data_IF_346894694986
#
_entry.id   IF_346894694986
#
_cell.length_a   1.000
_cell.length_b   1.000
_cell.length_c   1.000
_cell.angle_alpha   90.00
_cell.angle_beta   90.00
_cell.angle_gamma   90.00
#
_symmetry.space_group_name_H-M   'P 1'
#
loop_
_entity.id
_entity.type
_entity.pdbx_description
1 polymer ?
#
# COMPACT_ATOMS: atom_id res chain seq x y z
N UNK A 1 3.68 7.82 -24.85
CA UNK A 1 3.33 7.47 -23.50
C UNK A 1 2.17 6.34 -23.91
N UNK A 2 1.79 5.08 -23.38
CA UNK A 2 1.30 4.41 -23.12
C UNK A 2 -0.52 4.72 -22.57
N UNK A 3 -1.57 3.89 -22.77
CA UNK A 3 -2.91 4.53 -22.39
C UNK A 3 -2.91 4.10 -21.45
N UNK A 4 -2.41 3.18 -20.68
CA UNK A 4 -1.93 2.54 -19.23
C UNK A 4 -1.39 3.85 -18.34
N UNK A 5 -0.01 4.33 -18.56
CA UNK A 5 0.30 5.50 -18.57
C UNK A 5 -0.20 6.86 -18.01
N UNK A 6 -0.87 6.92 -19.14
CA UNK A 6 -2.03 8.56 -18.99
C UNK A 6 -3.05 8.30 -17.60
N UNK A 7 -3.71 6.54 -17.53
CA UNK A 7 -4.55 6.83 -16.87
C UNK A 7 -3.88 6.51 -15.09
N UNK A 8 -2.74 6.31 -15.18
CA UNK A 8 -2.02 6.26 -13.76
C UNK A 8 -1.79 7.81 -13.21
N UNK A 9 -1.33 8.72 -14.23
CA UNK A 9 -0.80 10.00 -13.82
C UNK A 9 -2.52 10.91 -13.55
N UNK A 10 -3.52 10.61 -14.15
CA UNK A 10 -4.69 10.76 -14.14
C UNK A 10 -5.69 10.19 -12.59
N UNK A 11 -5.22 9.21 -12.15
CA UNK A 11 -5.43 8.53 -10.71
C UNK A 11 -4.72 9.04 -9.68
N UNK A 12 -3.30 9.57 -9.66
CA UNK A 12 -2.68 10.34 -9.05
C UNK A 12 -2.85 11.86 -8.53
N UNK A 13 -3.55 12.74 -10.09
CA UNK A 13 -4.04 13.73 -9.83
C UNK A 13 -5.38 14.27 -9.34
N UNK A 14 -6.39 13.36 -9.58
CA UNK A 14 -7.63 13.19 -8.71
C UNK A 14 -7.40 12.59 -7.18
N UNK A 15 -6.86 11.88 -6.99
CA UNK A 15 -5.87 11.39 -5.41
C UNK A 15 -5.99 12.83 -4.39
N UNK A 16 -5.26 13.72 -5.42
CA UNK A 16 -4.51 14.95 -4.67
C UNK A 16 -5.55 16.30 -5.11
N UNK A 17 -7.06 15.83 -6.01
CA UNK A 17 -8.02 16.89 -5.27
C UNK A 17 -8.57 16.89 -4.40
N UNK A 18 -8.47 17.90 -3.78
CA UNK A 18 -9.86 17.36 -2.48
C UNK A 18 -11.56 17.54 -3.41
N UNK A 19 -11.69 18.04 -4.35
CA UNK A 19 -12.91 17.83 -4.12
C UNK A 19 -13.47 16.06 -4.64
N UNK A 20 -12.43 15.70 -5.22
CA UNK A 20 -12.78 14.21 -5.45
C UNK A 20 -12.58 12.86 -4.35
N UNK A 21 -11.78 13.61 -3.05
CA UNK A 21 -12.24 13.18 -1.82
C UNK A 21 -13.43 12.49 -1.34
N UNK A 22 -13.46 10.99 -1.32
CA UNK A 22 -15.03 10.97 -0.49
C UNK A 22 -15.20 11.15 0.71
N UNK A 23 -16.87 11.59 0.49
CA UNK A 23 -17.51 11.48 1.64
C UNK A 23 -18.36 10.65 2.40
N UNK A 24 -17.79 9.53 2.00
CA UNK A 24 -18.39 8.51 2.42
C UNK A 24 -18.12 8.10 3.81
N UNK A 25 -18.17 7.99 4.98
CA UNK A 25 -17.46 7.95 6.14
C UNK A 25 -17.49 6.20 5.86
N UNK A 26 -16.03 5.74 6.87
CA UNK A 26 -15.23 4.28 6.44
C UNK A 26 -15.74 3.47 7.70
N UNK A 27 -17.08 4.14 8.23
CA UNK A 27 -17.36 3.51 9.32
C UNK A 27 -16.90 3.42 10.77
N UNK A 28 -15.33 3.64 10.54
CA UNK A 28 -14.61 4.38 11.86
C UNK A 28 -15.36 5.14 13.40
N UNK A 29 -15.99 5.89 12.40
CA UNK A 29 -17.08 7.20 13.17
C UNK A 29 -18.16 6.17 14.24
N UNK A 30 -18.23 4.98 13.67
CA UNK A 30 -19.52 4.49 14.55
C UNK A 30 -18.87 3.41 15.59
N UNK A 31 -17.34 3.61 15.87
CA UNK A 31 -17.02 2.73 16.45
C UNK A 31 -16.61 3.53 17.57
N UNK A 32 -17.15 3.53 19.02
CA UNK A 32 -16.73 4.54 20.11
C UNK A 32 -16.27 3.81 21.39
N UNK A 33 -14.74 4.10 21.35
CA UNK A 33 -14.57 3.36 22.93
C UNK A 33 -14.97 3.58 24.54
N UNK A 34 -15.07 2.76 25.09
CA UNK A 34 -15.70 3.18 26.42
C UNK A 34 -14.45 3.76 27.18
N UNK A 35 -14.63 5.07 27.78
CA UNK A 35 -13.85 6.00 28.38
C UNK A 35 -13.33 5.36 29.27
N UNK A 36 -12.28 5.10 29.60
CA UNK A 36 -11.42 4.67 31.15
C UNK A 36 -10.49 6.01 31.53
N UNK A 37 -10.90 7.04 32.54
CA UNK A 37 -10.58 8.35 33.25
C UNK A 37 -9.09 8.08 33.89
N UNK A 38 -9.49 6.64 34.42
CA UNK A 38 -8.11 6.31 35.58
C UNK A 38 -7.54 4.79 34.76
N UNK A 39 -6.77 4.92 33.47
CA UNK A 39 -6.75 3.66 33.07
C UNK A 39 -5.02 3.05 33.33
N UNK A 40 -5.11 3.39 35.03
CA UNK A 40 -3.39 3.60 35.45
C UNK A 40 -2.08 2.70 34.75
N UNK A 41 -2.29 3.14 33.70
CA UNK A 41 -1.38 2.72 32.52
C UNK A 41 -0.38 4.46 32.23
N UNK A 42 0.97 3.98 32.37
CA UNK A 42 2.03 5.48 31.27
C UNK A 42 1.82 5.08 30.06
N UNK A 43 1.99 5.88 29.36
CA UNK A 43 2.51 6.48 27.89
C UNK A 43 3.05 5.39 27.78
N UNK A 44 4.26 4.94 27.89
CA UNK A 44 5.47 4.48 27.52
C UNK A 44 5.28 2.99 27.74
N UNK A 45 3.97 2.42 28.56
CA UNK A 45 3.63 1.15 28.82
C UNK A 45 2.49 0.63 27.56
N UNK A 46 2.59 1.81 26.67
CA UNK A 46 1.70 1.08 25.80
C UNK A 46 2.76 0.43 24.53
N UNK A 47 2.05 -0.08 23.77
CA UNK A 47 2.05 -0.94 22.53
C UNK A 47 1.68 -1.07 21.74
N UNK A 48 2.09 -0.39 20.37
CA UNK A 48 1.52 -0.37 19.36
C UNK A 48 1.56 -1.99 18.53
N UNK A 49 2.57 -2.54 18.61
CA UNK A 49 3.19 -3.62 18.14
C UNK A 49 2.01 -4.40 17.88
N UNK A 50 2.23 -5.56 16.91
CA UNK A 50 1.46 -6.67 16.32
C UNK A 50 2.07 -7.40 15.31
N UNK A 51 1.41 -8.53 14.90
CA UNK A 51 1.67 -9.83 14.21
C UNK A 51 0.76 -9.66 12.69
N UNK A 52 1.62 -9.47 11.44
CA UNK A 52 0.68 -10.12 10.27
C UNK A 52 2.02 -10.62 9.32
N UNK A 53 1.28 -11.85 8.98
CA UNK A 53 1.82 -13.00 7.81
C UNK A 53 2.99 -13.48 9.14
N UNK A 54 3.20 -13.48 10.11
CA UNK A 54 4.01 -13.99 10.95
C UNK A 54 5.43 -13.50 11.29
N UNK A 55 5.16 -12.05 10.82
CA UNK A 55 6.07 -10.69 11.17
C UNK A 55 5.52 -10.12 12.24
N UNK A 56 6.22 -10.00 12.76
CA UNK A 56 6.00 -8.66 14.05
C UNK A 56 6.34 -7.09 13.34
N UNK A 57 5.32 -6.15 13.80
CA UNK A 57 4.88 -4.83 12.68
C UNK A 57 5.28 -3.75 14.51
N UNK A 58 5.38 -2.86 13.72
CA UNK A 58 5.80 -1.86 15.33
C UNK A 58 4.20 -0.98 14.99
N UNK A 59 3.21 -1.57 14.57
CA UNK A 59 1.80 -1.18 14.11
C UNK A 59 0.90 -1.67 13.31
N UNK A 60 -0.05 -1.54 13.68
CA UNK A 60 -1.56 -2.08 12.57
C UNK A 60 -1.52 -1.37 11.98
N UNK A 61 -0.71 -0.71 10.86
CA UNK A 61 -0.82 0.03 10.15
C UNK A 61 -0.36 -0.46 8.10
N UNK A 62 -1.00 -0.38 7.49
CA UNK A 62 0.29 -0.85 6.03
C UNK A 62 -0.73 0.45 4.86
N UNK A 63 0.84 0.75 4.27
CA UNK A 63 0.35 1.95 3.27
C UNK A 63 -0.19 0.96 2.12
N UNK A 64 -1.53 1.74 1.91
CA UNK A 64 -2.23 1.25 0.67
C UNK A 64 -1.97 0.85 -0.86
N UNK A 65 -2.47 0.30 -1.53
CA UNK A 65 -1.67 -0.03 -2.61
C UNK A 65 -2.67 0.91 -3.74
N UNK A 66 -2.01 1.79 -4.04
CA UNK A 66 -2.16 3.02 -5.26
C UNK A 66 -1.21 3.03 -6.35
N UNK A 67 -0.16 3.24 -5.96
CA UNK A 67 0.37 4.17 -7.25
C UNK A 67 1.90 2.54 -8.11
N UNK A 68 2.09 2.56 -9.64
CA UNK A 68 3.11 1.82 -9.93
C UNK A 68 2.66 2.31 -11.59
N UNK A 69 3.52 1.87 -12.26
CA UNK A 69 3.74 2.30 -13.54
C UNK A 69 3.42 3.57 -14.40
N UNK A 70 4.01 4.47 -13.70
CA UNK A 70 4.34 5.95 -14.40
C UNK A 70 5.28 6.43 -13.39
N UNK A 71 5.96 7.64 -14.70
CA UNK A 71 7.31 7.91 -13.76
C UNK A 71 7.42 8.77 -12.75
N UNK A 72 6.46 9.32 -12.36
CA UNK A 72 6.19 9.66 -10.69
C UNK A 72 5.61 8.85 -9.77
N UNK A 73 5.36 7.77 -9.98
CA UNK A 73 4.60 6.42 -9.29
C UNK A 73 5.95 5.94 -8.76
N UNK A 74 7.21 5.46 -9.54
CA UNK A 74 8.73 5.56 -8.82
C UNK A 74 9.30 5.40 -7.92
N UNK A 75 9.32 7.24 -7.86
CA UNK A 75 9.12 8.30 -6.80
C UNK A 75 8.35 7.66 -5.27
N UNK A 76 7.43 7.62 -6.10
CA UNK A 76 6.42 7.87 -4.51
C UNK A 76 6.92 6.25 -3.83
N UNK A 77 6.66 5.55 -4.60
CA UNK A 77 7.31 4.37 -4.25
C UNK A 77 8.30 4.06 -3.58
N UNK A 78 9.31 4.51 -3.85
CA UNK A 78 10.37 4.89 -3.54
C UNK A 78 10.52 4.99 -1.98
N UNK A 79 10.17 6.04 -1.67
CA UNK A 79 9.55 6.76 -0.69
C UNK A 79 8.70 6.35 0.78
N UNK A 80 7.23 5.63 0.19
CA UNK A 80 6.55 4.76 1.16
C UNK A 80 7.55 3.48 1.25
N UNK A 81 8.12 2.91 0.43
CA UNK A 81 8.94 1.50 0.47
C UNK A 81 10.36 2.05 1.81
N UNK A 82 10.68 2.98 1.65
CA UNK A 82 11.65 3.04 2.76
C UNK A 82 11.17 3.71 4.10
N UNK A 83 9.93 4.65 3.72
CA UNK A 83 9.31 4.34 4.87
C UNK A 83 8.71 3.14 5.99
N UNK A 84 8.10 2.44 5.02
CA UNK A 84 7.57 1.26 5.41
C UNK A 84 9.04 0.35 6.00
N UNK A 85 9.76 0.58 5.45
CA UNK A 85 11.15 -0.45 6.10
C UNK A 85 11.66 0.38 7.07
N UNK A 86 11.29 1.78 7.78
CA UNK A 86 12.07 2.68 8.95
C UNK A 86 11.03 1.89 9.62
N UNK A 87 9.70 2.10 9.67
CA UNK A 87 8.32 2.06 10.26
C UNK A 87 8.39 0.81 11.03
N UNK A 88 9.32 0.02 10.45
CA UNK A 88 8.71 -1.50 10.42
C UNK A 88 7.37 -1.83 9.99
N UNK A 89 6.55 -1.30 9.14
CA UNK A 89 4.69 -1.25 8.95
C UNK A 89 5.36 -2.00 7.34
N UNK A 90 3.60 -2.72 7.01
CA UNK A 90 3.51 -3.83 5.43
C UNK A 90 3.60 -2.33 4.54
N UNK A 91 3.66 -2.49 3.15
CA UNK A 91 3.39 -1.98 1.90
C UNK A 91 2.97 -2.43 1.07
N UNK A 92 1.62 -2.25 0.15
CA UNK A 92 1.16 -2.50 -0.50
C UNK A 92 1.39 -1.75 -1.73
N UNK A 93 1.84 -2.84 -2.83
CA UNK A 93 1.50 -1.87 -4.38
C UNK A 93 0.77 -1.53 -4.99
N UNK A 94 0.37 -0.82 -5.61
CA UNK A 94 -0.27 -0.65 -6.83
C UNK A 94 -0.19 -1.77 -7.96
N UNK A 95 -1.22 -1.91 -8.74
CA UNK A 95 -2.13 -2.97 -9.47
C UNK A 95 -0.34 -3.30 -10.71
N UNK A 96 0.15 -4.98 -10.33
CA UNK A 96 1.47 -5.49 -11.04
C UNK A 96 1.01 -5.08 -12.57
N UNK A 97 -0.07 -5.18 -13.16
CA UNK A 97 -0.35 -5.05 -14.45
C UNK A 97 0.51 -4.19 -15.08
N UNK A 98 0.95 -3.12 -14.87
CA UNK A 98 0.87 -2.34 -15.89
C UNK A 98 3.21 -2.56 -16.05
N UNK A 99 3.18 -2.96 -14.87
CA UNK A 99 4.60 -3.63 -15.10
C UNK A 99 4.88 -4.84 -15.45
N UNK A 100 4.53 -5.94 -15.42
CA UNK A 100 4.36 -7.35 -16.17
C UNK A 100 3.88 -7.45 -17.76
N UNK A 101 2.72 -6.44 -18.42
CA UNK A 101 2.95 -6.25 -19.62
C UNK A 101 3.86 -5.21 -20.39
N UNK A 102 4.62 -4.39 -19.25
CA UNK A 102 5.31 -3.68 -19.94
C UNK A 102 6.94 -4.04 -19.67
N UNK A 103 6.84 -5.25 -18.97
CA UNK A 103 8.34 -5.53 -18.53
C UNK A 103 9.02 -4.67 -17.60
N UNK A 104 8.55 -3.73 -16.95
CA UNK A 104 9.03 -2.48 -16.13
C UNK A 104 9.38 -3.67 -14.50
N UNK A 105 10.90 -3.12 -14.51
CA UNK A 105 11.30 -3.47 -13.01
C UNK A 105 10.63 -2.36 -11.96
N UNK A 106 10.94 -3.41 -11.00
CA UNK A 106 9.98 -2.75 -9.70
C UNK A 106 11.02 -3.12 -8.97
N UNK A 107 11.64 -2.05 -8.61
CA UNK A 107 12.85 -1.76 -7.51
C UNK A 107 12.44 -1.95 -5.88
N UNK A 108 11.27 -2.21 -5.65
CA UNK A 108 10.62 -1.70 -4.43
C UNK A 108 11.97 -2.74 -3.18
N UNK A 109 12.29 -3.98 -3.49
CA UNK A 109 13.16 -4.42 -2.28
C UNK A 109 14.18 -4.10 -2.43
N UNK A 110 14.66 -2.76 -2.90
CA UNK A 110 16.01 -2.55 -3.04
C UNK A 110 15.66 -1.67 -1.46
N UNK A 111 14.79 -0.88 -1.85
CA UNK A 111 14.70 0.21 -1.08
C UNK A 111 13.69 -0.14 0.71
N UNK A 112 13.34 -1.58 0.41
CA UNK A 112 12.48 -2.27 1.36
C UNK A 112 12.75 -3.69 1.71
N UNK A 113 14.07 -3.89 2.14
CA UNK A 113 14.52 -5.33 1.86
C UNK A 113 13.98 -6.23 2.93
N UNK A 114 13.66 -6.04 4.34
CA UNK A 114 13.20 -6.58 5.11
C UNK A 114 11.47 -6.09 5.09
N UNK A 115 10.65 -5.11 5.07
CA UNK A 115 9.78 -4.60 5.32
C UNK A 115 8.40 -6.20 4.16
N UNK A 116 7.08 -5.65 4.82
CA UNK A 116 6.37 -6.81 3.99
C UNK A 116 5.69 -6.16 2.80
N UNK A 117 6.00 -6.63 1.49
CA UNK A 117 5.49 -6.05 0.54
C UNK A 117 4.36 -6.88 0.31
N UNK A 118 3.43 -6.15 -0.37
CA UNK A 118 1.95 -7.44 -0.66
C UNK A 118 1.99 -6.70 -2.03
N UNK A 119 2.11 -7.88 -2.92
CA UNK A 119 1.98 -7.86 -4.32
C UNK A 119 -0.08 -8.09 -4.48
N UNK A 120 -0.38 -7.01 -6.11
CA UNK A 120 -1.89 -6.58 -6.23
C UNK A 120 -1.70 -7.22 -7.74
N UNK A 121 -2.75 -7.83 -8.05
CA UNK A 121 -3.14 -8.37 -9.40
C UNK A 121 -4.60 -8.71 -9.62
N UNK A 122 -5.30 -8.01 -10.02
CA UNK A 122 -6.79 -7.93 -10.15
C UNK A 122 -6.70 -9.49 -11.02
N UNK A 123 -8.68 -10.15 -10.34
CA UNK A 123 -8.54 -11.38 -10.97
C UNK A 123 -8.66 -11.84 -12.68
N UNK A 124 -8.85 -10.53 -13.49
CA UNK A 124 -9.19 -10.51 -14.65
C UNK A 124 -7.10 -11.07 -15.23
N UNK A 125 -6.69 -10.77 -14.31
CA UNK A 125 -5.42 -10.80 -15.04
C UNK A 125 -4.36 -12.37 -14.78
N UNK A 126 -5.75 -13.32 -13.67
CA UNK A 126 -5.48 -14.37 -13.27
C UNK A 126 -6.21 -15.39 -14.25
N UNK A 127 -6.61 -14.92 -15.31
CA UNK A 127 -7.32 -15.98 -15.94
C UNK A 127 -6.85 -16.12 -17.46
N UNK A 128 -6.69 -17.03 -18.10
CA UNK A 128 -6.02 -17.46 -19.18
C UNK A 128 -6.60 -16.41 -20.38
N UNK A 129 -5.59 -16.39 -20.74
CA UNK A 129 -3.57 -16.45 -21.19
C UNK A 129 -2.86 -15.72 -19.87
N UNK A 130 -3.83 -14.91 -18.88
CA UNK A 130 -2.47 -14.13 -18.05
C UNK A 130 -2.54 -14.76 -16.78
N UNK A 131 -2.66 -16.28 -16.55
CA UNK A 131 -2.06 -17.11 -15.53
C UNK A 131 -0.51 -17.27 -15.11
N UNK A 132 0.49 -16.49 -16.41
CA UNK A 132 1.79 -16.63 -16.13
C UNK A 132 1.83 -15.68 -15.21
N UNK A 133 1.42 -14.39 -15.13
CA UNK A 133 1.01 -12.93 -13.89
C UNK A 133 1.34 -13.26 -12.88
N UNK A 134 0.67 -14.38 -12.37
CA UNK A 134 0.63 -14.84 -11.03
C UNK A 134 2.11 -15.21 -10.51
N UNK A 135 2.59 -16.38 -11.76
CA UNK A 135 4.01 -16.45 -11.19
C UNK A 135 5.67 -15.38 -11.23
N UNK A 136 4.98 -14.23 -12.14
CA UNK A 136 6.05 -13.17 -12.04
C UNK A 136 5.85 -11.59 -11.03
N UNK A 137 4.41 -11.73 -10.35
CA UNK A 137 4.17 -11.21 -9.27
C UNK A 137 4.91 -11.28 -8.06
#
# INVERSE_FOLDING_TARGET
MTDISNRKDDHLSLAMNAEHQGVAASGFDQICFEHNPLPELALNEISTQTQFLGVELSAPIIIGAMTGGCDNGDMINQHLAEAAEHCNIPMALGSQRAALELGLEQNVRRWAPNAIILSNLGAPQLQPPGTDFAKRA
#
